data_IF_426921271219
#
_entry.id   IF_426921271219
#
_cell.length_a   1.000
_cell.length_b   1.000
_cell.length_c   1.000
_cell.angle_alpha   90.00
_cell.angle_beta   90.00
_cell.angle_gamma   90.00
#
_symmetry.space_group_name_H-M   'P 1'
#
loop_
_entity.id
_entity.type
_entity.pdbx_description
1 polymer ?
#
# COMPACT_ATOMS: atom_id res chain seq x y z
N UNK A 1 -13.74 -30.05 -9.45
CA UNK A 1 -14.05 -29.11 -10.01
C UNK A 1 -13.33 -27.86 -8.39
N UNK A 2 -12.81 -26.80 -8.81
CA UNK A 2 -12.72 -25.69 -7.72
C UNK A 2 -13.42 -24.99 -7.63
N UNK A 3 -14.27 -24.48 -6.72
CA UNK A 3 -15.70 -23.38 -6.95
C UNK A 3 -15.00 -22.09 -7.66
N UNK A 4 -16.19 -21.59 -8.47
CA UNK A 4 -16.45 -20.47 -8.75
C UNK A 4 -15.86 -20.02 -7.91
N UNK A 5 -14.82 -18.64 -8.94
CA UNK A 5 -14.26 -17.43 -7.76
C UNK A 5 -15.91 -16.69 -7.80
N UNK A 6 -16.18 -16.31 -6.48
CA UNK A 6 -17.60 -15.50 -6.03
C UNK A 6 -17.50 -14.45 -7.01
N UNK A 7 -18.81 -14.28 -7.49
CA UNK A 7 -18.91 -12.70 -7.91
C UNK A 7 -18.81 -11.53 -7.11
N UNK A 8 -17.49 -10.66 -7.23
CA UNK A 8 -17.24 -10.05 -6.47
C UNK A 8 -18.95 -8.72 -6.02
N UNK A 9 -19.61 -9.20 -4.68
CA UNK A 9 -20.97 -8.59 -4.80
C UNK A 9 -21.13 -7.09 -5.40
N UNK A 10 -21.90 -6.71 -6.33
CA UNK A 10 -22.41 -5.75 -7.12
C UNK A 10 -23.23 -4.61 -6.39
N UNK A 11 -22.42 -3.64 -6.34
CA UNK A 11 -22.69 -2.34 -5.36
C UNK A 11 -24.21 -2.06 -5.02
N UNK A 12 -24.44 -1.87 -4.01
CA UNK A 12 -25.97 -1.44 -3.79
C UNK A 12 -26.44 -0.15 -4.84
N UNK A 13 -27.43 0.08 -4.55
CA UNK A 13 -28.40 1.28 -5.90
C UNK A 13 -28.12 1.93 -5.11
N UNK A 14 -28.02 2.32 -3.65
CA UNK A 14 -27.85 3.39 -2.98
C UNK A 14 -26.30 3.84 -2.67
N UNK A 15 -25.61 2.92 -2.96
CA UNK A 15 -23.97 2.90 -3.01
C UNK A 15 -23.73 3.64 -3.90
N UNK A 16 -23.86 3.19 -5.26
CA UNK A 16 -23.58 3.15 -6.75
C UNK A 16 -24.38 5.11 -6.51
N UNK A 17 -25.41 5.38 -6.13
CA UNK A 17 -26.39 6.49 -5.89
C UNK A 17 -25.11 7.76 -5.43
N UNK A 18 -24.51 7.31 -4.27
CA UNK A 18 -23.83 8.03 -3.47
C UNK A 18 -22.31 8.21 -4.06
N UNK A 19 -21.80 7.39 -4.73
CA UNK A 19 -20.80 7.36 -5.61
C UNK A 19 -20.79 8.53 -6.78
N UNK A 20 -21.86 8.32 -7.77
CA UNK A 20 -21.97 8.89 -8.66
C UNK A 20 -22.36 10.27 -7.97
N UNK A 21 -23.40 11.21 -6.94
CA UNK A 21 -23.22 12.23 -6.58
C UNK A 21 -21.87 12.80 -6.38
N UNK A 22 -20.89 11.94 -5.06
CA UNK A 22 -20.03 13.02 -4.73
C UNK A 22 -18.39 13.29 -5.65
N UNK A 23 -18.88 12.22 -7.02
CA UNK A 23 -18.01 12.31 -7.78
C UNK A 23 -17.99 13.71 -8.67
N UNK A 24 -19.65 13.88 -9.20
CA UNK A 24 -20.19 14.60 -9.64
C UNK A 24 -19.89 16.26 -8.93
N UNK A 25 -19.80 16.15 -7.63
CA UNK A 25 -19.36 17.14 -7.12
C UNK A 25 -18.24 17.80 -7.22
N UNK A 26 -17.22 16.84 -7.33
CA UNK A 26 -15.77 17.08 -7.79
C UNK A 26 -15.88 17.53 -9.44
N UNK A 27 -16.73 17.80 -10.26
CA UNK A 27 -16.60 17.96 -11.68
C UNK A 27 -16.49 16.17 -12.49
N UNK A 28 -15.87 15.43 -11.72
CA UNK A 28 -15.65 13.75 -12.35
C UNK A 28 -16.92 13.22 -12.83
N UNK A 29 -17.30 12.69 -14.49
CA UNK A 29 -18.44 11.40 -14.47
C UNK A 29 -17.82 10.34 -14.49
N UNK A 30 -17.87 9.61 -13.96
CA UNK A 30 -17.46 7.62 -13.69
C UNK A 30 -18.41 7.04 -14.58
N UNK A 31 -17.66 6.12 -15.41
CA UNK A 31 -18.06 5.04 -15.97
C UNK A 31 -18.43 3.87 -15.26
N UNK A 32 -18.97 3.15 -15.13
CA UNK A 32 -19.80 1.91 -14.84
C UNK A 32 -18.56 1.28 -14.26
N UNK A 33 -17.43 0.86 -14.72
CA UNK A 33 -16.83 0.18 -14.34
C UNK A 33 -15.43 0.80 -13.66
N UNK A 34 -15.61 2.27 -13.19
CA UNK A 34 -14.62 2.85 -12.19
C UNK A 34 -15.62 2.89 -10.86
N UNK A 35 -16.98 2.69 -11.55
CA UNK A 35 -17.89 2.77 -10.20
C UNK A 35 -17.54 1.67 -9.32
N UNK A 36 -17.42 0.27 -10.44
CA UNK A 36 -17.54 -0.80 -9.77
C UNK A 36 -15.89 -0.76 -8.99
N UNK A 37 -14.94 -0.29 -9.32
CA UNK A 37 -13.47 -0.26 -8.62
C UNK A 37 -13.92 0.50 -7.19
N UNK A 38 -14.41 1.31 -7.75
CA UNK A 38 -14.45 2.51 -6.33
C UNK A 38 -15.29 2.05 -5.16
N UNK A 39 -16.40 1.45 -5.45
CA UNK A 39 -17.10 0.69 -4.84
C UNK A 39 -16.48 -0.72 -4.07
N UNK A 40 -16.12 -1.28 -4.65
CA UNK A 40 -14.49 -2.53 -5.01
C UNK A 40 -13.55 -1.91 -3.13
N UNK A 41 -12.93 -0.99 -3.45
CA UNK A 41 -12.30 -0.23 -2.74
C UNK A 41 -12.84 -0.16 -1.36
N UNK A 42 -13.95 0.83 -1.47
CA UNK A 42 -14.93 1.22 -0.07
C UNK A 42 -15.50 0.33 1.00
N UNK A 43 -15.70 -1.24 -0.21
CA UNK A 43 -15.95 -2.49 0.78
C UNK A 43 -14.72 -3.05 1.82
N UNK A 44 -13.77 -2.17 1.76
CA UNK A 44 -12.68 -2.69 2.50
C UNK A 44 -12.73 -1.42 3.92
N UNK A 45 -14.00 -0.47 3.66
CA UNK A 45 -13.58 0.11 5.08
C UNK A 45 -15.48 0.38 5.64
N UNK A 46 -15.99 -0.66 5.89
CA UNK A 46 -17.78 -0.28 6.10
C UNK A 46 -17.66 0.56 7.33
N UNK A 47 -16.58 0.95 8.24
CA UNK A 47 -16.96 1.99 9.14
C UNK A 47 -16.89 3.44 8.69
N UNK A 48 -16.07 3.57 7.80
CA UNK A 48 -15.47 4.54 7.25
C UNK A 48 -15.10 4.95 5.74
N UNK A 49 -16.88 4.47 5.11
CA UNK A 49 -17.08 4.34 3.85
C UNK A 49 -16.94 6.48 3.68
N UNK A 50 -17.37 7.26 4.23
CA UNK A 50 -17.43 8.31 3.43
C UNK A 50 -15.98 9.02 3.90
N UNK A 51 -14.76 8.53 4.91
CA UNK A 51 -13.85 9.24 4.33
C UNK A 51 -13.00 8.66 3.43
N UNK A 52 -12.86 7.52 3.32
CA UNK A 52 -12.31 6.64 2.12
C UNK A 52 -12.53 7.02 0.85
N UNK A 53 -14.10 7.57 0.76
CA UNK A 53 -14.28 8.30 -0.76
C UNK A 53 -13.95 9.86 -0.60
N UNK A 54 -13.92 10.37 0.45
CA UNK A 54 -13.56 11.75 0.35
C UNK A 54 -11.49 11.64 -0.15
N UNK A 55 -11.06 10.90 0.99
CA UNK A 55 -9.77 10.67 0.35
C UNK A 55 -9.34 10.25 -1.31
N UNK A 56 -10.11 9.46 -1.96
CA UNK A 56 -10.13 8.56 -3.01
C UNK A 56 -10.22 10.05 -4.09
N UNK A 57 -11.39 10.98 -3.62
CA UNK A 57 -11.07 12.48 -4.55
C UNK A 57 -10.31 13.05 -4.50
N UNK A 58 -9.71 13.30 -3.12
CA UNK A 58 -8.57 14.08 -2.89
C UNK A 58 -7.23 13.92 -3.83
N UNK A 59 -7.08 12.38 -3.80
CA UNK A 59 -6.19 12.05 -4.61
C UNK A 59 -6.21 11.72 -6.07
N UNK A 60 -7.63 11.66 -6.48
CA UNK A 60 -7.76 11.76 -7.88
C UNK A 60 -7.85 13.59 -8.60
N UNK A 61 -8.07 14.07 -7.94
CA UNK A 61 -7.62 16.17 -7.88
C UNK A 61 -6.25 16.06 -8.19
N UNK A 62 -5.20 15.13 -7.34
CA UNK A 62 -4.20 15.74 -7.54
C UNK A 62 -3.06 14.51 -8.92
N UNK A 63 -4.31 13.82 -8.94
CA UNK A 63 -3.79 13.27 -10.79
C UNK A 63 -3.75 14.07 -11.66
N UNK A 64 -2.91 13.72 -12.94
CA UNK A 64 -3.27 14.34 -13.75
C UNK A 64 -3.81 13.66 -14.81
N UNK A 65 -4.90 14.06 -14.99
CA UNK A 65 -5.89 13.42 -15.91
C UNK A 65 -6.16 13.72 -17.35
N UNK A 66 -6.06 13.27 -18.03
CA UNK A 66 -6.21 13.47 -19.56
C UNK A 66 -7.89 14.25 -19.79
N UNK A 67 -8.60 13.50 -18.84
CA UNK A 67 -10.02 14.29 -19.03
C UNK A 67 -10.74 13.97 -17.42
N UNK A 68 -11.58 14.85 -17.40
CA UNK A 68 -12.66 14.48 -16.23
C UNK A 68 -13.49 13.38 -15.89
N UNK A 69 -13.34 12.38 -17.45
CA UNK A 69 -14.27 11.01 -17.36
C UNK A 69 -13.42 10.31 -16.92
N UNK A 70 -13.77 9.37 -15.84
CA UNK A 70 -12.90 8.14 -14.86
C UNK A 70 -13.28 7.20 -15.26
N UNK A 71 -12.10 6.09 -16.14
CA UNK A 71 -12.57 4.87 -16.52
C UNK A 71 -11.89 3.94 -14.81
N UNK A 72 -12.16 2.64 -14.80
CA UNK A 72 -11.37 1.56 -14.42
C UNK A 72 -10.05 2.15 -13.56
N UNK A 73 -8.72 2.22 -15.33
CA UNK A 73 -7.74 2.08 -14.54
C UNK A 73 -7.43 3.45 -13.90
N UNK A 74 -7.98 4.81 -13.91
CA UNK A 74 -7.64 5.76 -13.84
C UNK A 74 -8.08 5.56 -12.03
N UNK A 75 -9.02 4.79 -11.54
CA UNK A 75 -9.44 4.80 -10.58
C UNK A 75 -8.48 3.83 -9.49
N UNK A 76 -8.15 2.90 -10.16
CA UNK A 76 -7.50 1.73 -10.12
C UNK A 76 -5.86 2.28 -9.17
N UNK A 77 -5.30 2.50 -10.64
CA UNK A 77 -4.40 3.64 -10.12
C UNK A 77 -3.81 4.35 -9.00
N UNK A 78 -4.64 5.00 -8.43
CA UNK A 78 -4.98 6.00 -7.56
C UNK A 78 -5.68 4.60 -6.32
N UNK A 79 -5.76 4.02 -6.26
CA UNK A 79 -6.73 2.99 -5.19
C UNK A 79 -5.12 2.07 -4.93
N UNK A 80 -4.63 1.60 -6.25
CA UNK A 80 -2.78 1.12 -5.67
C UNK A 80 -2.09 2.12 -4.82
N UNK A 81 -1.99 2.99 -5.01
CA UNK A 81 -0.77 4.40 -4.43
C UNK A 81 -1.44 3.93 -3.27
N UNK A 82 -3.03 4.70 -2.37
CA UNK A 82 -3.51 4.28 -1.29
C UNK A 82 -2.90 3.06 -0.81
N UNK A 83 -3.51 2.17 -1.18
CA UNK A 83 -2.66 0.58 -0.35
C UNK A 83 -1.43 0.65 -0.18
N UNK A 84 -0.55 0.95 -1.45
CA UNK A 84 0.94 0.91 -1.23
C UNK A 84 0.99 1.86 -0.11
N UNK A 85 1.23 2.60 0.15
CA UNK A 85 0.95 3.50 1.30
C UNK A 85 0.33 3.37 2.69
N UNK A 86 -0.51 2.36 3.16
CA UNK A 86 -0.84 1.80 3.58
C UNK A 86 0.05 0.63 4.43
N UNK A 87 0.76 0.30 3.01
CA UNK A 87 1.18 -1.21 3.68
C UNK A 87 2.76 -0.64 3.86
N UNK A 88 3.58 0.30 3.15
CA UNK A 88 4.43 1.02 3.67
C UNK A 88 4.40 1.90 5.68
N UNK A 89 3.39 2.08 5.48
CA UNK A 89 3.12 2.59 6.59
C UNK A 89 2.74 1.77 7.66
N UNK A 90 2.39 0.84 7.68
CA UNK A 90 2.29 -0.89 8.54
C UNK A 90 3.53 -1.16 8.63
N UNK A 91 4.56 -1.38 7.36
CA UNK A 91 6.14 -1.84 7.47
C UNK A 91 7.26 -0.94 8.05
N UNK A 92 6.42 0.05 8.63
CA UNK A 92 7.30 1.41 8.95
C UNK A 92 6.94 0.97 10.60
N UNK A 93 5.99 0.46 10.79
CA UNK A 93 5.19 0.70 12.07
C UNK A 93 5.39 -0.78 13.03
N UNK A 94 5.92 0.31 14.48
CA UNK A 94 6.32 -0.80 15.24
C UNK A 94 5.78 -1.64 16.28
N UNK A 95 3.84 -1.19 15.87
CA UNK A 95 3.10 -1.78 16.67
C UNK A 95 2.38 -3.20 16.22
N UNK A 96 2.53 -3.94 15.02
CA UNK A 96 2.23 -4.79 14.45
C UNK A 96 2.70 -6.07 14.97
N UNK A 97 4.33 -6.02 15.54
CA UNK A 97 4.82 -7.08 16.02
C UNK A 97 4.92 -7.44 17.49
N UNK A 98 4.53 -8.18 18.31
CA UNK A 98 4.68 -8.74 19.54
C UNK A 98 5.66 -7.45 19.98
N UNK A 99 5.99 -7.05 21.18
CA UNK A 99 6.68 -6.65 22.36
C UNK A 99 7.72 -7.35 22.27
N UNK A 100 8.26 -8.53 22.01
CA UNK A 100 9.21 -9.28 21.82
C UNK A 100 10.22 -9.21 20.63
N UNK A 101 10.32 -7.90 19.55
CA UNK A 101 10.95 -8.48 18.73
C UNK A 101 11.74 -6.95 18.43
N UNK A 102 11.85 -5.94 19.09
CA UNK A 102 12.56 -4.68 19.22
C UNK A 102 13.47 -4.79 19.79
N UNK A 103 14.24 -5.56 20.32
CA UNK A 103 16.04 -5.64 20.58
C UNK A 103 16.06 -7.09 19.61
N UNK A 104 17.39 -6.79 19.33
CA UNK A 104 18.17 -8.25 18.27
C UNK A 104 19.08 -8.70 19.41
N UNK A 105 19.35 -9.83 19.69
CA UNK A 105 20.59 -10.33 20.90
C UNK A 105 21.34 -10.47 19.48
N UNK A 106 22.88 -10.22 19.54
CA UNK A 106 23.51 -10.10 18.46
C UNK A 106 24.73 -11.14 19.43
N UNK A 107 25.10 -12.63 18.81
CA UNK A 107 25.85 -13.52 18.88
C UNK A 107 27.16 -12.72 18.92
N UNK A 108 28.04 -12.37 19.66
CA UNK A 108 29.48 -12.15 19.90
C UNK A 108 30.32 -12.98 18.79
N UNK A 109 29.92 -14.24 19.16
CA UNK A 109 31.15 -14.91 17.64
C UNK A 109 30.51 -15.60 16.37
N UNK A 110 29.67 -14.94 16.30
CA UNK A 110 28.82 -15.10 14.58
C UNK A 110 28.77 -13.40 14.19
N UNK A 111 30.22 -12.27 15.16
CA UNK A 111 30.06 -10.94 14.47
C UNK A 111 31.44 -10.87 13.29
N UNK A 112 31.12 -10.72 12.17
CA UNK A 112 32.57 -10.20 11.31
C UNK A 112 33.46 -9.37 11.94
N UNK A 113 34.71 -9.82 12.13
CA UNK A 113 36.03 -9.07 12.75
C UNK A 113 36.39 -8.04 11.42
N UNK A 114 36.49 -7.21 12.03
CA UNK A 114 37.21 -6.13 11.58
C UNK A 114 38.92 -5.73 11.76
N UNK A 115 39.56 -5.51 11.22
CA UNK A 115 40.93 -5.16 11.32
C UNK A 115 40.85 -3.09 11.17
N UNK A 116 41.34 -2.63 11.95
CA UNK A 116 41.83 -0.87 11.91
C UNK A 116 42.83 -1.00 11.02
N UNK A 117 43.14 -0.19 10.19
CA UNK A 117 44.03 0.50 9.33
C UNK A 117 44.18 2.23 10.02
N UNK A 118 45.37 2.04 10.75
CA UNK A 118 45.61 3.50 10.89
C UNK A 118 45.89 4.86 10.15
N UNK A 119 46.65 4.59 9.19
CA UNK A 119 47.23 5.05 7.68
C UNK A 119 46.07 5.46 7.27
N UNK A 120 45.15 4.67 6.65
CA UNK A 120 44.54 4.75 5.93
C UNK A 120 43.43 4.91 6.09
N UNK A 121 42.70 5.18 7.30
CA UNK A 121 41.58 5.35 8.35
C UNK A 121 40.46 4.21 8.06
N UNK A 122 40.37 3.33 7.74
CA UNK A 122 39.49 2.53 7.42
C UNK A 122 39.60 1.14 7.81
N UNK A 123 38.51 0.58 8.29
CA UNK A 123 38.14 -0.60 8.45
C UNK A 123 38.26 -1.86 7.57
N UNK A 124 38.98 -2.89 7.77
CA UNK A 124 38.49 -4.04 6.74
C UNK A 124 38.18 -5.14 7.38
N UNK A 125 37.05 -6.00 6.62
CA UNK A 125 37.10 -7.49 7.18
C UNK A 125 37.55 -8.21 7.48
N UNK A 126 38.10 -9.14 8.30
CA UNK A 126 39.13 -10.15 8.60
C UNK A 126 38.17 -11.31 8.05
N UNK A 127 38.26 -11.21 6.57
CA UNK A 127 38.23 -12.61 6.23
C UNK A 127 39.15 -14.07 6.76
N UNK A 128 38.92 -14.87 7.49
CA UNK A 128 39.73 -15.66 7.83
C UNK A 128 39.92 -16.97 6.73
N UNK A 129 40.91 -17.00 5.85
CA UNK A 129 40.72 -17.66 4.58
C UNK A 129 41.11 -18.79 5.55
N UNK A 130 40.71 -19.71 5.76
CA UNK A 130 40.08 -20.95 6.41
C UNK A 130 38.78 -21.47 6.46
N UNK A 131 38.22 -21.81 5.17
CA UNK A 131 37.62 -23.33 5.25
C UNK A 131 36.74 -23.20 3.62
N UNK A 132 37.59 -23.85 2.42
CA UNK A 132 36.81 -24.92 1.76
C UNK A 132 37.10 -26.19 2.62
N UNK A 133 35.69 -26.59 2.44
CA UNK A 133 35.30 -27.70 2.55
C UNK A 133 33.97 -28.44 2.39
#
# INVERSE_FOLDING_TARGET
SPPPPSPMAAPSAAMRKKLQRKFRLRGFTLKVDALEEAAAFLARFPDAEDEALDLLLDELDKEPLKSSILDRDAVRRVVSLLVEAEEAVDAASPSATSVQSALRVVDSFVVPRFHYDPIKKVFYEYVNAATSF
#
